data_IF_561871169678
#
_entry.id   IF_561871169678
#
_cell.length_a   1.000
_cell.length_b   1.000
_cell.length_c   1.000
_cell.angle_alpha   90.00
_cell.angle_beta   90.00
_cell.angle_gamma   90.00
#
_symmetry.space_group_name_H-M   'P 1'
#
loop_
_entity.id
_entity.type
_entity.pdbx_description
1 polymer ?
#
# COMPACT_ATOMS: atom_id res chain seq x y z
N UNK A 1 -39.75 61.76 -19.44
CA UNK A 1 -40.44 60.54 -18.80
C UNK A 1 -39.04 59.94 -19.00
N UNK A 2 -38.27 59.48 -17.94
CA UNK A 2 -36.57 58.77 -18.21
C UNK A 2 -36.80 57.19 -17.97
N UNK A 3 -36.66 56.49 -19.18
CA UNK A 3 -36.91 55.05 -18.79
C UNK A 3 -35.25 54.89 -18.02
N UNK A 4 -35.34 54.17 -17.25
CA UNK A 4 -33.89 53.46 -16.26
C UNK A 4 -34.06 52.14 -16.42
N UNK A 5 -33.01 52.17 -17.44
CA UNK A 5 -32.39 50.87 -18.19
C UNK A 5 -31.11 49.93 -16.89
N UNK A 6 -32.15 49.13 -16.12
CA UNK A 6 -31.11 48.04 -15.28
C UNK A 6 -30.47 47.11 -16.05
N UNK A 7 -29.14 47.39 -16.06
CA UNK A 7 -28.43 46.42 -16.73
C UNK A 7 -27.63 45.05 -15.35
N UNK A 8 -28.31 44.35 -15.28
CA UNK A 8 -28.14 43.03 -13.92
C UNK A 8 -26.46 42.29 -15.37
N UNK A 9 -25.80 43.15 -14.60
CA UNK A 9 -24.40 41.97 -14.49
C UNK A 9 -24.52 40.78 -13.47
N UNK A 10 -24.78 39.79 -14.64
CA UNK A 10 -24.15 38.21 -13.98
C UNK A 10 -22.70 38.42 -13.90
N UNK A 11 -22.43 38.38 -12.27
CA UNK A 11 -20.73 37.67 -12.65
C UNK A 11 -20.97 36.26 -12.35
N UNK A 12 -20.34 35.75 -13.41
CA UNK A 12 -20.12 34.30 -13.25
C UNK A 12 -18.88 33.80 -12.60
N UNK A 13 -18.91 33.39 -11.05
CA UNK A 13 -17.71 33.14 -10.76
C UNK A 13 -17.85 31.99 -11.06
N UNK A 14 -16.23 31.97 -11.80
CA UNK A 14 -15.90 30.67 -12.15
C UNK A 14 -15.49 30.33 -11.40
N UNK A 15 -15.49 29.75 -10.28
CA UNK A 15 -15.01 28.11 -9.25
C UNK A 15 -14.13 27.54 -9.97
N UNK A 16 -12.68 27.73 -9.79
CA UNK A 16 -11.75 27.06 -10.51
C UNK A 16 -11.67 25.34 -9.84
N UNK A 17 -12.04 24.78 -11.10
CA UNK A 17 -12.22 23.37 -11.12
C UNK A 17 -10.77 22.56 -10.37
N UNK A 18 -10.49 22.94 -9.32
CA UNK A 18 -9.63 22.23 -8.81
C UNK A 18 -9.88 20.54 -8.62
N UNK A 19 -8.78 20.04 -9.54
CA UNK A 19 -9.40 18.24 -9.26
C UNK A 19 -9.29 17.80 -8.00
N UNK A 20 -10.20 16.88 -7.48
CA UNK A 20 -9.45 16.29 -6.04
C UNK A 20 -8.29 15.69 -5.92
N UNK A 21 -7.80 16.02 -5.26
CA UNK A 21 -6.38 15.32 -4.80
C UNK A 21 -6.45 14.25 -3.40
N UNK A 22 -6.08 12.97 -4.27
CA UNK A 22 -6.29 12.21 -3.35
C UNK A 22 -4.69 11.62 -3.42
N UNK A 23 -4.29 11.58 -1.67
CA UNK A 23 -3.11 11.04 -1.53
C UNK A 23 -3.19 9.33 -0.87
N UNK A 24 -2.34 8.60 -1.51
CA UNK A 24 -2.53 7.37 -1.44
C UNK A 24 -1.30 6.67 -0.19
N UNK A 25 -1.23 5.78 -0.03
CA UNK A 25 0.35 5.46 1.20
C UNK A 25 0.02 3.94 1.05
N UNK A 26 1.26 2.97 1.50
CA UNK A 26 1.72 1.75 2.04
C UNK A 26 2.43 1.92 2.41
N UNK A 27 2.49 1.39 4.02
CA UNK A 27 2.83 1.16 5.08
C UNK A 27 3.07 -0.13 5.44
N UNK A 28 4.34 -0.90 5.62
CA UNK A 28 4.49 -2.60 6.80
C UNK A 28 4.57 -1.64 7.70
N UNK A 29 3.77 -2.12 8.46
CA UNK A 29 4.17 -1.76 10.13
C UNK A 29 4.62 -2.80 10.78
N UNK A 30 5.21 -3.53 10.60
CA UNK A 30 6.58 -4.32 11.57
C UNK A 30 5.95 -5.04 12.41
N UNK A 31 5.11 -5.89 12.05
CA UNK A 31 4.38 -7.13 13.04
C UNK A 31 3.44 -6.24 14.58
N UNK A 32 2.45 -5.19 13.68
CA UNK A 32 1.92 -4.35 14.23
C UNK A 32 0.75 -5.40 15.58
N UNK A 33 0.82 -6.27 16.65
CA UNK A 33 0.20 -7.36 16.65
C UNK A 33 0.79 -8.10 17.68
N UNK A 34 0.40 -9.17 18.48
CA UNK A 34 1.10 -10.19 20.03
C UNK A 34 2.14 -11.29 19.07
N UNK A 35 3.12 -10.99 19.57
CA UNK A 35 3.97 -12.33 18.70
C UNK A 35 4.98 -11.96 19.87
N UNK A 36 6.08 -13.60 20.34
CA UNK A 36 7.34 -13.18 20.69
C UNK A 36 8.26 -12.09 20.26
N UNK A 37 8.68 -11.90 21.11
CA UNK A 37 9.61 -10.13 20.97
C UNK A 37 10.37 -10.29 22.24
N UNK A 38 12.18 -9.90 21.77
CA UNK A 38 12.85 -9.20 22.58
C UNK A 38 12.59 -7.69 23.32
N UNK A 39 12.16 -7.54 24.39
CA UNK A 39 11.52 -5.83 24.34
C UNK A 39 12.44 -5.51 25.87
N UNK A 40 13.17 -4.83 25.86
CA UNK A 40 14.71 -4.21 26.57
C UNK A 40 15.37 -5.24 27.15
N UNK A 41 15.91 -5.89 26.56
CA UNK A 41 16.84 -7.06 26.29
C UNK A 41 16.17 -8.21 27.12
N UNK A 42 14.94 -8.34 26.97
CA UNK A 42 14.37 -9.76 27.86
C UNK A 42 13.49 -10.59 27.03
N UNK A 43 13.34 -11.70 26.43
CA UNK A 43 12.60 -12.62 25.73
C UNK A 43 10.99 -12.28 25.94
N UNK A 44 10.08 -12.13 26.00
CA UNK A 44 8.95 -11.92 26.20
C UNK A 44 7.91 -12.69 24.97
N UNK A 45 7.57 -13.64 25.54
CA UNK A 45 5.88 -14.62 24.89
C UNK A 45 4.66 -13.65 24.98
N UNK A 46 4.13 -13.65 23.66
CA UNK A 46 2.62 -13.55 23.86
C UNK A 46 2.70 -11.70 23.66
N UNK A 47 3.87 -11.07 23.56
CA UNK A 47 3.81 -9.56 23.93
C UNK A 47 3.23 -8.72 22.42
N UNK A 48 2.77 -7.64 23.04
CA UNK A 48 1.93 -7.01 22.01
C UNK A 48 3.08 -6.33 21.93
N UNK A 49 2.88 -5.13 20.24
CA UNK A 49 3.93 -4.09 19.91
C UNK A 49 4.12 -3.54 20.86
N UNK A 50 4.98 -2.64 21.50
CA UNK A 50 5.02 -1.66 22.24
C UNK A 50 4.49 -0.41 21.84
N UNK A 51 4.34 0.05 22.84
CA UNK A 51 3.18 1.46 22.37
C UNK A 51 4.23 2.38 22.20
N UNK A 52 5.34 2.97 22.86
CA UNK A 52 6.28 3.97 22.21
C UNK A 52 6.28 3.29 20.30
N UNK A 53 6.85 2.46 19.82
CA UNK A 53 6.80 1.77 18.40
C UNK A 53 5.25 2.46 18.01
N UNK A 54 3.61 1.94 18.67
CA UNK A 54 2.62 2.25 17.79
C UNK A 54 2.62 3.73 18.01
N UNK A 55 2.93 4.58 18.84
CA UNK A 55 2.95 5.83 18.93
C UNK A 55 4.01 6.29 17.84
N UNK A 56 5.25 6.29 17.24
CA UNK A 56 5.68 6.74 16.23
C UNK A 56 4.78 5.95 14.78
N UNK A 57 4.64 5.07 14.96
CA UNK A 57 3.65 4.69 13.51
C UNK A 57 2.67 5.28 13.32
N UNK A 58 1.78 5.86 14.39
CA UNK A 58 0.83 6.74 14.34
C UNK A 58 1.41 7.95 14.32
N UNK A 59 2.02 8.58 14.84
CA UNK A 59 2.87 9.93 14.26
C UNK A 59 3.43 9.50 13.00
N UNK A 60 4.31 8.94 12.12
CA UNK A 60 4.38 8.73 10.84
C UNK A 60 3.24 8.80 10.04
N UNK A 61 2.05 8.70 10.18
CA UNK A 61 0.66 8.35 9.49
C UNK A 61 0.05 9.89 9.64
N UNK A 62 0.17 10.10 10.93
CA UNK A 62 -0.15 11.99 10.79
C UNK A 62 0.33 12.68 10.31
N UNK A 63 1.33 12.60 10.24
CA UNK A 63 3.01 13.70 9.18
C UNK A 63 2.38 13.28 7.92
N UNK A 64 2.27 12.34 7.45
CA UNK A 64 1.94 12.01 5.91
C UNK A 64 0.43 12.38 5.45
N UNK A 65 -0.47 12.39 6.52
CA UNK A 65 -2.04 12.59 6.14
C UNK A 65 -2.71 11.56 5.42
N UNK A 66 -1.94 10.28 5.02
CA UNK A 66 -3.19 10.07 4.13
C UNK A 66 -4.57 9.74 3.56
N UNK A 67 -5.03 10.05 2.89
CA UNK A 67 -6.88 9.79 2.52
C UNK A 67 -7.07 8.01 1.82
N UNK A 68 -6.05 7.64 1.22
CA UNK A 68 -5.91 5.69 1.90
C UNK A 68 -4.79 5.18 1.89
N UNK A 69 -4.52 4.41 3.07
CA UNK A 69 -3.72 4.11 4.22
C UNK A 69 -3.47 2.22 3.71
N UNK A 70 -3.45 1.77 2.76
CA UNK A 70 -2.79 0.40 2.91
C UNK A 70 -1.58 -0.36 3.60
N UNK A 71 -1.85 -1.03 4.91
CA UNK A 71 -1.17 -1.56 5.45
C UNK A 71 -0.53 -3.04 5.34
N UNK A 72 0.27 -3.39 6.09
CA UNK A 72 0.96 -4.93 5.95
C UNK A 72 1.60 -5.47 7.37
N UNK A 73 1.51 -6.27 7.60
CA UNK A 73 1.84 -6.92 9.33
C UNK A 73 1.15 -6.29 10.15
N UNK A 74 -0.46 -6.10 10.00
CA UNK A 74 -1.34 -6.09 10.65
C UNK A 74 -2.11 -7.60 11.56
N UNK A 75 -2.01 -7.36 12.66
CA UNK A 75 -2.63 -8.44 13.22
C UNK A 75 -3.97 -8.58 13.16
N UNK A 76 -4.89 -9.30 13.87
CA UNK A 76 -6.26 -9.36 14.08
C UNK A 76 -6.88 -8.22 14.43
N UNK A 77 -8.21 -7.91 13.73
CA UNK A 77 -8.79 -7.15 13.13
C UNK A 77 -8.67 -5.58 14.60
N UNK A 78 -8.90 -6.25 15.52
CA UNK A 78 -8.74 -5.45 17.00
C UNK A 78 -7.89 -4.61 16.50
N UNK A 79 -6.35 -4.56 16.06
CA UNK A 79 -4.97 -4.09 15.85
C UNK A 79 -5.43 -2.93 15.27
N UNK A 80 -6.28 -3.47 13.96
CA UNK A 80 -6.65 -2.21 13.02
C UNK A 80 -7.87 -1.12 13.54
N UNK A 81 -8.65 -1.51 14.57
CA UNK A 81 -9.58 -0.93 15.01
C UNK A 81 -8.83 0.38 16.48
N UNK A 82 -8.04 -0.67 17.03
CA UNK A 82 -7.34 0.60 18.19
C UNK A 82 -6.05 1.79 16.80
N UNK A 83 -5.62 1.03 16.00
CA UNK A 83 -5.03 1.91 15.41
C UNK A 83 -5.94 3.21 14.67
N UNK A 84 -7.46 2.87 13.83
CA UNK A 84 -8.09 3.32 13.42
C UNK A 84 -8.75 4.55 14.61
N UNK A 85 -9.18 3.98 15.84
CA UNK A 85 -9.27 4.79 16.92
C UNK A 85 -8.36 5.93 17.02
N UNK A 86 -7.20 5.83 17.43
CA UNK A 86 -6.57 6.53 17.92
C UNK A 86 -5.90 7.34 17.00
N UNK A 87 -5.84 7.01 15.54
CA UNK A 87 -5.73 8.14 14.88
C UNK A 87 -6.65 9.18 14.32
N UNK A 88 -8.22 8.48 14.63
CA UNK A 88 -9.25 9.84 14.64
C UNK A 88 -9.50 9.88 15.79
N UNK A 89 -8.96 9.79 16.69
CA UNK A 89 -9.09 10.41 18.11
C UNK A 89 -8.36 11.74 18.25
N UNK A 90 -7.38 12.00 17.80
CA UNK A 90 -6.63 13.01 17.30
C UNK A 90 -7.20 14.00 16.36
N UNK A 91 -8.67 13.86 15.62
CA UNK A 91 -8.57 15.28 15.02
C UNK A 91 -8.31 15.11 13.34
N UNK A 92 -7.06 14.28 13.24
CA UNK A 92 -6.67 14.39 11.98
C UNK A 92 -6.96 13.19 10.84
N UNK A 93 -6.90 12.44 11.86
CA UNK A 93 -7.02 10.68 11.25
C UNK A 93 -8.11 11.06 10.01
N UNK A 94 -9.55 11.55 10.31
CA UNK A 94 -10.70 11.39 9.74
C UNK A 94 -11.32 9.99 8.97
N UNK A 95 -10.45 8.85 9.07
CA UNK A 95 -10.92 7.87 8.24
C UNK A 95 -11.93 7.37 8.62
N UNK A 96 -13.23 7.06 7.80
CA UNK A 96 -14.58 6.54 7.77
C UNK A 96 -14.58 5.31 7.40
N UNK A 97 -13.76 4.30 7.03
CA UNK A 97 -13.63 3.56 6.35
C UNK A 97 -12.86 2.39 6.35
N UNK A 98 -12.80 1.16 6.79
CA UNK A 98 -11.76 0.17 7.11
C UNK A 98 -12.00 -1.32 6.19
N UNK A 99 -10.91 -1.85 6.09
CA UNK A 99 -11.03 -2.94 5.53
C UNK A 99 -9.89 -3.98 5.76
N UNK A 100 -10.12 -5.24 6.38
CA UNK A 100 -9.29 -5.85 6.83
C UNK A 100 -9.18 -7.33 5.68
N UNK A 101 -7.88 -8.20 5.35
CA UNK A 101 -8.47 -9.47 5.01
C UNK A 101 -7.40 -10.48 5.89
N UNK A 102 -7.51 -11.57 6.06
CA UNK A 102 -7.32 -12.53 6.89
C UNK A 102 -5.75 -13.46 5.55
N UNK A 103 -4.36 -13.22 6.25
CA UNK A 103 -3.86 -14.27 4.95
C UNK A 103 -4.32 -15.59 5.32
N UNK A 104 -4.45 -16.56 4.76
CA UNK A 104 -4.59 -18.22 4.87
C UNK A 104 -3.27 -18.42 5.37
N UNK A 105 -2.23 -18.26 4.95
CA UNK A 105 -1.22 -19.46 4.89
C UNK A 105 -0.38 -18.12 6.06
N UNK A 106 -0.46 -17.28 7.10
CA UNK A 106 0.18 -16.75 7.62
C UNK A 106 -1.15 -15.94 8.34
N UNK A 107 -0.88 -16.81 9.62
CA UNK A 107 -2.08 -16.66 10.82
C UNK A 107 -1.85 -15.25 11.73
N UNK A 108 -0.56 -14.45 11.57
CA UNK A 108 -0.46 -13.40 12.65
C UNK A 108 -0.46 -12.06 11.61
N UNK A 109 -0.17 -12.35 10.25
CA UNK A 109 0.33 -10.99 9.25
C UNK A 109 -0.94 -10.90 8.36
N UNK A 110 -1.63 -10.07 8.74
CA UNK A 110 -2.33 -9.88 7.39
C UNK A 110 -2.50 -8.24 7.02
N UNK A 111 -3.19 -8.40 5.89
CA UNK A 111 -3.39 -7.07 5.06
C UNK A 111 -4.92 -6.14 6.04
N UNK A 112 -4.77 -4.88 5.76
CA UNK A 112 -5.38 -3.72 6.22
C UNK A 112 -5.39 -2.50 5.31
N UNK A 113 -6.39 -1.95 5.58
CA UNK A 113 -6.59 -0.32 4.69
C UNK A 113 -7.32 0.43 5.32
N UNK A 114 -7.19 1.61 5.39
CA UNK A 114 -7.90 2.80 6.45
C UNK A 114 -8.04 3.67 4.83
N UNK A 115 -9.31 4.51 4.78
CA UNK A 115 -9.51 5.22 3.67
C UNK A 115 -10.95 6.41 4.67
N UNK A 116 -10.52 7.45 3.83
CA UNK A 116 -11.38 8.87 4.19
C UNK A 116 -12.41 9.18 3.51
N UNK A 117 -11.87 8.24 1.89
CA UNK A 117 -12.63 8.18 0.75
C UNK A 117 -14.02 6.89 1.04
N UNK A 118 -15.03 7.03 0.33
CA UNK A 118 -16.00 6.04 0.18
C UNK A 118 -15.78 4.64 -0.31
N UNK A 119 -15.69 3.62 0.46
CA UNK A 119 -14.91 2.42 -0.51
C UNK A 119 -16.61 1.99 -1.27
N UNK A 120 -16.51 1.57 -2.48
CA UNK A 120 -17.66 0.95 -3.27
C UNK A 120 -17.78 -0.36 -2.90
N UNK A 121 -16.49 -0.97 -3.43
CA UNK A 121 -16.15 -2.86 -3.32
C UNK A 121 -15.29 -3.08 -2.62
N UNK A 122 -15.49 -3.62 -1.85
CA UNK A 122 -14.27 -4.67 -0.76
C UNK A 122 -14.21 -6.29 -1.65
N UNK A 123 -12.59 -6.86 -1.84
CA UNK A 123 -12.53 -8.21 -2.32
C UNK A 123 -11.34 -8.77 -1.85
N UNK A 124 -11.46 -9.93 -1.15
CA UNK A 124 -10.44 -10.95 -0.58
C UNK A 124 -10.00 -11.50 -1.82
N UNK A 125 -9.10 -11.92 -2.31
CA UNK A 125 -8.30 -12.98 -3.28
C UNK A 125 -7.37 -13.58 -2.70
N UNK A 126 -7.92 -14.60 -1.74
CA UNK A 126 -7.21 -15.58 -1.12
C UNK A 126 -6.96 -17.11 -1.67
N UNK A 127 -7.79 -17.63 -2.35
CA UNK A 127 -7.15 -18.38 -3.11
C UNK A 127 -6.72 -18.15 -5.01
N UNK A 128 -5.26 -17.70 -4.42
CA UNK A 128 -4.59 -17.29 -5.61
C UNK A 128 -3.49 -18.30 -5.75
N UNK A 129 -3.46 -19.58 -6.07
CA UNK A 129 -2.81 -20.82 -6.60
C UNK A 129 -1.98 -20.74 -7.82
N UNK A 130 -0.75 -21.41 -7.58
CA UNK A 130 0.22 -21.69 -8.12
C UNK A 130 1.44 -22.86 -8.26
N UNK A 131 1.57 -23.42 -9.11
CA UNK A 131 2.72 -24.44 -8.62
C UNK A 131 4.03 -23.92 -8.51
N UNK A 132 4.40 -24.63 -7.81
CA UNK A 132 6.06 -24.63 -6.71
C UNK A 132 6.57 -25.82 -6.67
N UNK A 133 7.60 -25.92 -7.14
CA UNK A 133 8.50 -27.54 -7.31
C UNK A 133 6.54 -28.40 -7.50
N UNK A 134 6.83 -29.30 -6.79
CA UNK A 134 5.63 -30.56 -7.47
C UNK A 134 4.17 -30.43 -6.78
N UNK A 135 4.42 -29.37 -6.25
CA UNK A 135 2.98 -28.84 -4.87
C UNK A 135 2.51 -27.28 -5.39
N UNK A 136 0.66 -27.62 -5.81
CA UNK A 136 0.13 -26.15 -5.41
C UNK A 136 -0.37 -25.94 -4.43
N UNK A 137 0.44 -24.66 -4.53
CA UNK A 137 0.58 -23.92 -2.83
C UNK A 137 -0.42 -22.25 -3.35
N UNK A 138 -0.79 -21.74 -2.22
CA UNK A 138 -1.32 -20.85 -2.40
C UNK A 138 -0.89 -18.93 -2.09
N UNK A 139 -0.99 -17.92 -2.22
CA UNK A 139 -0.24 -16.53 -2.07
C UNK A 139 -0.61 -17.06 -0.49
N UNK A 140 0.47 -16.47 0.53
CA UNK A 140 0.32 -16.62 2.28
C UNK A 140 -0.23 -15.66 2.59
N UNK A 141 -0.75 -14.15 2.15
CA UNK A 141 -1.47 -12.85 2.69
C UNK A 141 -2.79 -12.72 1.79
N UNK A 142 -2.92 -13.57 0.43
CA UNK A 142 -3.75 -13.23 -0.42
C UNK A 142 -3.75 -11.46 -1.32
N UNK A 143 -4.63 -11.37 -1.60
CA UNK A 143 -4.32 -10.04 -2.08
C UNK A 143 -6.16 -9.13 -1.83
N UNK A 144 -5.51 -7.81 -1.14
CA UNK A 144 -7.02 -6.98 -1.07
C UNK A 144 -6.79 -6.17 -2.35
N UNK A 145 -8.42 -6.40 -2.98
CA UNK A 145 -9.05 -5.56 -3.72
C UNK A 145 -10.15 -4.61 -3.36
N UNK A 146 -9.81 -3.04 -3.50
CA UNK A 146 -10.64 -2.11 -3.11
C UNK A 146 -10.92 -0.97 -3.95
N UNK A 147 -12.53 -0.77 -4.30
CA UNK A 147 -12.55 -0.45 -5.35
C UNK A 147 -12.93 1.21 -4.94
N UNK A 148 -12.51 2.22 -5.33
CA UNK A 148 -13.02 3.75 -5.59
C UNK A 148 -14.12 4.49 -6.16
N UNK A 149 -14.42 5.41 -6.25
CA UNK A 149 -14.88 6.79 -7.33
C UNK A 149 -15.00 7.99 -6.41
N UNK A 150 -13.94 8.68 -7.81
CA UNK A 150 -13.21 9.77 -7.12
C UNK A 150 -13.93 10.73 -8.65
N UNK A 151 -14.38 11.76 -8.28
CA UNK A 151 -15.10 12.49 -9.61
C UNK A 151 -15.41 12.29 -10.63
N UNK A 152 -16.57 11.17 -10.40
CA UNK A 152 -17.38 9.76 -11.13
C UNK A 152 -16.44 8.94 -12.04
N UNK A 153 -14.63 8.94 -11.99
CA UNK A 153 -13.81 7.78 -12.29
C UNK A 153 -13.72 7.00 -10.93
N UNK A 154 -13.92 5.68 -11.85
CA UNK A 154 -13.98 4.49 -10.86
C UNK A 154 -12.50 4.28 -10.99
N UNK A 155 -11.87 3.40 -9.94
CA UNK A 155 -10.49 3.03 -9.90
C UNK A 155 -10.04 1.71 -9.02
N UNK A 156 -9.10 0.90 -8.90
CA UNK A 156 -8.80 0.03 -7.99
C UNK A 156 -7.99 0.10 -7.63
N UNK A 157 -7.84 -0.15 -6.01
CA UNK A 157 -6.50 -0.35 -5.05
C UNK A 157 -6.02 -2.00 -4.85
N UNK A 158 -5.05 -2.36 -5.51
CA UNK A 158 -4.72 -3.77 -5.25
C UNK A 158 -3.59 -3.83 -4.04
N UNK A 159 -3.63 -3.99 -2.22
CA UNK A 159 -2.54 -4.28 -1.57
C UNK A 159 -2.32 -5.76 -1.49
N UNK A 160 -0.85 -5.43 -1.28
CA UNK A 160 -0.24 -7.40 -1.18
C UNK A 160 0.64 -7.15 -0.19
N UNK A 161 1.33 -8.39 0.28
CA UNK A 161 2.51 -8.42 0.87
C UNK A 161 2.75 -9.93 0.16
N UNK A 162 3.92 -9.65 -0.26
CA UNK A 162 4.78 -10.97 -1.26
C UNK A 162 5.87 -11.79 -0.28
N UNK A 163 5.82 -13.03 0.46
CA UNK A 163 7.05 -14.26 1.05
C UNK A 163 7.87 -13.06 0.99
N UNK A 164 8.68 -13.08 2.35
CA UNK A 164 9.69 -12.59 2.45
C UNK A 164 10.88 -13.58 2.35
N UNK A 165 11.81 -12.76 2.17
CA UNK A 165 13.20 -13.96 1.98
C UNK A 165 13.68 -15.29 2.95
N UNK A 166 12.86 -15.04 4.33
CA UNK A 166 12.90 -15.76 4.94
C UNK A 166 12.48 -17.37 4.94
N UNK A 167 13.17 -18.63 5.08
CA UNK A 167 13.03 -19.53 4.77
C UNK A 167 13.66 -21.02 5.18
N UNK A 168 13.05 -22.22 5.43
CA UNK A 168 13.70 -22.96 5.83
C UNK A 168 14.14 -23.90 4.34
N UNK A 169 13.42 -23.77 3.09
CA UNK A 169 14.04 -24.74 1.96
C UNK A 169 15.13 -24.03 1.82
N UNK A 170 16.42 -25.49 1.59
CA UNK A 170 17.28 -24.98 1.14
C UNK A 170 17.60 -25.25 -0.43
N UNK A 171 16.49 -25.89 -1.37
CA UNK A 171 16.65 -25.89 -3.06
C UNK A 171 15.96 -24.47 -3.07
N UNK A 172 15.30 -23.51 -2.12
CA UNK A 172 14.98 -21.97 -3.25
C UNK A 172 15.54 -21.13 -2.01
N UNK A 173 17.07 -20.73 -2.14
CA UNK A 173 17.40 -20.13 -1.09
C UNK A 173 16.85 -18.80 -1.00
N UNK A 174 16.77 -17.98 0.31
CA UNK A 174 15.85 -16.58 0.37
C UNK A 174 14.21 -16.59 -0.30
N UNK A 175 13.66 -18.13 -0.19
CA UNK A 175 12.45 -18.18 -0.91
C UNK A 175 12.06 -17.35 -2.19
N UNK A 176 12.84 -16.75 -3.31
CA UNK A 176 13.06 -16.47 -5.01
C UNK A 176 12.53 -16.90 -5.58
N UNK A 177 12.03 -18.33 -5.77
CA UNK A 177 11.87 -18.96 -6.57
C UNK A 177 10.35 -18.84 -6.19
N UNK A 178 9.45 -19.30 -5.39
CA UNK A 178 8.11 -18.85 -4.59
C UNK A 178 7.58 -17.40 -4.93
N UNK A 179 8.63 -16.64 -4.23
CA UNK A 179 8.08 -15.18 -4.47
C UNK A 179 8.11 -14.10 -6.22
N UNK A 180 8.63 -15.18 -6.86
CA UNK A 180 8.91 -15.10 -8.43
C UNK A 180 6.77 -15.84 -8.87
N UNK A 181 6.82 -16.59 -8.31
CA UNK A 181 5.73 -17.73 -8.73
C UNK A 181 4.83 -16.72 -8.19
N UNK A 182 4.38 -16.83 -6.92
CA UNK A 182 3.11 -15.43 -6.14
C UNK A 182 3.06 -14.73 -6.80
N UNK A 183 4.40 -13.65 -7.55
CA UNK A 183 4.03 -12.64 -8.04
C UNK A 183 3.37 -12.56 -9.05
N UNK A 184 3.52 -13.58 -9.87
CA UNK A 184 3.28 -13.99 -11.03
C UNK A 184 1.78 -14.20 -11.07
N UNK A 185 1.68 -15.32 -10.30
CA UNK A 185 0.31 -15.72 -10.09
C UNK A 185 -0.66 -14.50 -10.06
N UNK A 186 -0.80 -13.81 -8.80
CA UNK A 186 -1.15 -12.19 -8.62
C UNK A 186 -1.16 -11.69 -9.96
N UNK A 187 -0.30 -11.03 -10.46
CA UNK A 187 -0.32 -10.41 -11.89
C UNK A 187 -1.27 -11.12 -12.75
N UNK A 188 -0.96 -12.50 -12.96
CA UNK A 188 -1.96 -13.06 -14.10
C UNK A 188 -3.64 -12.97 -13.42
N UNK A 189 -3.91 -13.04 -11.76
CA UNK A 189 -4.77 -12.85 -11.79
C UNK A 189 -5.67 -11.48 -11.91
N UNK A 190 -4.77 -10.40 -11.42
CA UNK A 190 -5.31 -8.56 -12.03
C UNK A 190 -5.38 -9.02 -13.56
N UNK A 191 -4.54 -8.99 -14.45
CA UNK A 191 -4.73 -9.37 -15.72
C UNK A 191 -5.77 -10.20 -16.73
N UNK A 192 -6.11 -10.91 -15.81
CA UNK A 192 -7.43 -11.82 -16.36
C UNK A 192 -9.02 -11.23 -15.70
N UNK A 193 -8.70 -10.81 -14.65
CA UNK A 193 -9.56 -10.04 -14.09
C UNK A 193 -10.16 -8.62 -14.52
N UNK A 194 -9.12 -7.74 -15.20
CA UNK A 194 -9.04 -6.73 -15.58
C UNK A 194 -8.12 -6.46 -16.59
N UNK A 195 -8.44 -7.05 -17.83
CA UNK A 195 -7.39 -7.21 -19.26
C UNK A 195 -6.91 -5.69 -19.45
N UNK A 196 -5.90 -5.67 -20.19
CA UNK A 196 -5.19 -4.84 -20.59
C UNK A 196 -5.91 -3.67 -21.07
N UNK A 197 -6.50 -4.75 -22.41
CA UNK A 197 -6.92 -3.89 -23.36
C UNK A 197 -8.21 -2.92 -22.92
N UNK A 198 -8.91 -3.22 -22.22
CA UNK A 198 -9.63 -2.48 -21.18
C UNK A 198 -9.31 -1.56 -20.73
N UNK A 199 -8.05 -1.34 -20.74
CA UNK A 199 -7.31 0.04 -19.87
C UNK A 199 -7.91 0.47 -18.48
N UNK A 200 -7.74 -0.52 -17.76
CA UNK A 200 -8.15 -0.75 -15.96
C UNK A 200 -7.44 0.36 -15.47
N UNK A 201 -8.18 1.32 -14.65
CA UNK A 201 -7.37 2.54 -13.90
C UNK A 201 -7.11 1.87 -12.54
N UNK A 202 -5.63 1.12 -11.92
CA UNK A 202 -5.72 0.89 -10.68
C UNK A 202 -4.52 1.11 -10.25
N UNK A 203 -4.04 1.09 -8.90
CA UNK A 203 -3.05 1.13 -7.98
C UNK A 203 -2.20 0.13 -7.77
N UNK A 204 -1.47 -0.88 -7.43
CA UNK A 204 -0.51 -1.87 -6.99
C UNK A 204 0.04 -1.30 -6.03
N UNK A 205 -0.19 -1.39 -4.29
CA UNK A 205 0.58 -1.23 -3.42
C UNK A 205 1.26 -2.53 -2.82
N UNK A 206 2.24 -2.29 -1.77
CA UNK A 206 2.37 -2.95 -0.96
C UNK A 206 4.28 -3.46 -0.94
N UNK A 207 4.42 -4.07 0.34
CA UNK A 207 5.71 -4.76 0.43
C UNK A 207 5.93 -5.67 -0.49
N UNK A 208 6.88 -6.07 -1.60
CA UNK A 208 7.33 -6.55 -2.63
C UNK A 208 7.88 -7.96 -2.23
N UNK A 209 8.51 -7.52 -0.89
CA UNK A 209 9.75 -8.26 -0.10
C UNK A 209 10.80 -8.70 -1.33
N UNK A 210 11.70 -7.88 -2.29
CA UNK A 210 12.08 -7.88 -3.65
C UNK A 210 12.69 -6.48 -3.97
N UNK A 211 13.69 -6.56 -4.93
CA UNK A 211 14.41 -5.07 -5.14
C UNK A 211 13.63 -4.93 -6.65
N UNK A 212 13.91 -3.46 -6.88
CA UNK A 212 13.56 -2.68 -8.40
C UNK A 212 13.95 -3.79 -9.33
N UNK A 213 14.50 -4.55 -9.52
CA UNK A 213 15.36 -5.05 -11.39
C UNK A 213 14.78 -6.58 -10.92
N UNK A 214 14.59 -7.33 -10.00
CA UNK A 214 14.05 -8.35 -9.68
C UNK A 214 12.94 -9.70 -10.90
N UNK A 215 13.16 -10.20 -10.68
CA UNK A 215 11.76 -11.60 -11.35
C UNK A 215 10.36 -10.41 -10.84
N UNK A 216 10.10 -10.87 -9.50
CA UNK A 216 8.69 -10.34 -8.72
C UNK A 216 8.15 -9.32 -9.43
N UNK A 217 9.02 -8.13 -9.42
CA UNK A 217 8.52 -6.69 -9.98
C UNK A 217 8.65 -6.78 -10.71
N UNK A 218 9.41 -7.09 -12.17
CA UNK A 218 8.82 -7.10 -13.55
C UNK A 218 7.70 -8.14 -14.03
N UNK A 219 7.34 -8.82 -12.84
CA UNK A 219 5.96 -9.04 -13.42
C UNK A 219 5.32 -8.64 -13.43
N UNK A 220 4.64 -7.53 -12.12
CA UNK A 220 4.07 -6.60 -12.48
C UNK A 220 3.73 -5.14 -13.46
N UNK A 221 5.41 -5.40 -14.19
CA UNK A 221 5.42 -4.26 -14.53
C UNK A 221 5.16 -4.18 -16.15
N UNK A 222 5.53 -5.25 -16.54
CA UNK A 222 4.80 -5.89 -18.53
C UNK A 222 4.78 -7.35 -18.99
N UNK A 223 3.85 -7.98 -19.46
CA UNK A 223 4.44 -9.22 -20.58
C UNK A 223 4.04 -8.72 -21.55
N UNK A 224 5.23 -9.38 -21.94
CA UNK A 224 5.98 -9.36 -23.57
C UNK A 224 6.40 -8.14 -24.19
N UNK A 225 5.73 -7.17 -25.02
CA UNK A 225 5.50 -6.02 -24.81
C UNK A 225 4.59 -5.11 -24.70
N UNK A 226 3.44 -5.42 -23.76
CA UNK A 226 2.27 -4.60 -22.92
C UNK A 226 3.09 -4.19 -21.59
N UNK A 227 2.76 -3.39 -21.77
CA UNK A 227 2.69 -2.55 -20.40
C UNK A 227 1.75 -2.54 -19.55
N UNK A 228 1.78 -3.27 -18.46
CA UNK A 228 0.85 -3.14 -17.16
C UNK A 228 0.92 -2.45 -16.16
N UNK A 229 1.84 -1.66 -15.52
CA UNK A 229 2.05 -0.88 -14.71
C UNK A 229 3.39 -0.34 -14.93
N UNK A 230 3.57 1.41 -14.21
CA UNK A 230 4.62 1.89 -14.14
C UNK A 230 5.15 2.12 -12.96
N UNK A 231 5.87 1.93 -12.33
CA UNK A 231 6.64 2.42 -11.05
C UNK A 231 6.97 3.72 -10.62
N UNK A 232 6.08 4.25 -9.89
CA UNK A 232 6.74 5.63 -9.41
C UNK A 232 7.89 5.83 -8.67
N UNK A 233 8.40 7.18 -8.87
CA UNK A 233 9.92 7.24 -8.67
C UNK A 233 9.72 7.77 -7.18
N UNK A 234 9.51 7.20 -6.16
CA UNK A 234 9.29 7.40 -4.84
C UNK A 234 10.88 8.05 -4.29
N UNK A 235 10.94 8.77 -3.77
CA UNK A 235 12.37 9.10 -3.22
C UNK A 235 12.00 10.08 -1.37
N UNK A 236 13.33 9.63 -0.76
CA UNK A 236 13.34 10.82 0.37
C UNK A 236 13.28 12.18 0.72
N UNK A 237 13.85 13.01 1.28
CA UNK A 237 14.07 14.66 1.29
C UNK A 237 15.22 14.46 1.05
N UNK A 238 16.12 13.57 0.85
CA UNK A 238 17.71 13.44 0.68
C UNK A 238 17.72 12.60 -1.36
N UNK A 239 17.05 12.36 -1.54
CA UNK A 239 16.82 11.58 -2.92
C UNK A 239 16.99 10.31 -3.03
N UNK A 240 17.57 9.44 -1.70
CA UNK A 240 17.21 8.40 -1.32
C UNK A 240 15.90 7.46 -1.71
N UNK A 241 15.96 6.03 -2.03
CA UNK A 241 15.30 5.06 -2.68
C UNK A 241 14.46 4.00 -1.60
N UNK A 242 15.48 3.84 -0.76
CA UNK A 242 15.67 2.42 0.20
C UNK A 242 13.82 2.54 0.95
N UNK A 243 13.88 1.67 1.46
CA UNK A 243 12.25 1.74 2.03
C UNK A 243 12.34 0.70 3.52
N UNK A 244 13.45 -0.03 3.63
CA UNK A 244 13.81 -0.78 4.49
C UNK A 244 14.98 -0.82 5.11
N UNK A 245 15.47 -1.39 5.91
CA UNK A 245 16.40 -1.31 7.19
C UNK A 245 16.44 -3.19 7.73
N UNK A 246 17.33 -3.30 7.09
CA UNK A 246 17.68 -4.92 7.81
C UNK A 246 18.55 -5.04 8.85
N UNK A 247 18.75 -4.31 10.23
CA UNK A 247 19.95 -4.05 11.08
C UNK A 247 21.17 -5.30 11.45
N UNK A 248 20.37 -6.33 11.11
CA UNK A 248 21.78 -7.74 11.20
C UNK A 248 22.54 -7.60 10.11
N UNK A 249 22.07 -7.18 8.84
CA UNK A 249 23.31 -7.10 8.40
C UNK A 249 23.64 -5.56 7.73
N UNK A 250 23.05 -4.78 8.54
CA UNK A 250 23.41 -2.92 7.95
C UNK A 250 22.85 -2.13 6.56
N UNK A 251 21.86 -3.21 6.27
CA UNK A 251 21.66 -2.89 4.67
C UNK A 251 20.49 -2.36 4.49
N UNK A 252 20.24 -1.11 3.24
CA UNK A 252 19.05 -0.96 3.11
C UNK A 252 18.69 -1.15 1.79
N UNK A 253 17.28 -1.44 1.63
CA UNK A 253 16.67 -2.08 0.93
C UNK A 253 15.43 -1.22 0.22
N UNK A 254 15.12 -1.21 -1.15
CA UNK A 254 13.47 -0.93 -1.67
C UNK A 254 12.80 -2.45 -1.64
N UNK A 255 12.16 -2.59 -0.85
CA UNK A 255 10.70 -3.26 -0.54
C UNK A 255 9.72 -3.20 -0.86
N UNK A 256 9.54 -1.39 -0.45
CA UNK A 256 8.09 -1.03 -0.98
C UNK A 256 8.03 -0.65 -2.00
N UNK A 257 6.75 -0.42 -3.23
CA UNK A 257 6.12 -0.08 -4.41
C UNK A 257 5.22 0.72 -4.18
N UNK A 258 4.53 2.04 -5.23
CA UNK A 258 3.67 1.97 -6.02
C UNK A 258 3.86 1.65 -7.59
N UNK A 259 2.93 0.97 -7.76
CA UNK A 259 3.20 0.44 -9.15
C UNK A 259 1.80 0.85 -10.02
N UNK A 260 1.36 2.63 -10.96
CA UNK A 260 0.14 2.48 -11.57
C UNK A 260 -0.28 1.91 -13.00
N UNK A 261 -1.53 1.54 -12.90
CA UNK A 261 -1.80 1.23 -14.55
C UNK A 261 -1.42 2.10 -15.62
N UNK A 262 -1.27 2.19 -16.70
CA UNK A 262 -1.35 3.12 -17.87
C UNK A 262 -2.58 4.36 -18.08
N UNK A 263 -3.76 3.71 -17.87
CA UNK A 263 -4.50 4.87 -17.02
C UNK A 263 -4.88 5.37 -15.95
N UNK A 264 -3.93 4.83 -14.85
CA UNK A 264 -4.12 5.49 -13.19
C UNK A 264 -2.97 6.54 -13.29
N UNK A 265 -1.82 6.11 -14.42
CA UNK A 265 -0.36 7.31 -14.43
C UNK A 265 -1.06 8.44 -14.30
N UNK A 266 -2.15 9.19 -15.60
CA UNK A 266 -2.32 9.86 -15.98
C UNK A 266 -3.01 11.03 -14.56
N UNK A 267 -4.23 10.37 -14.12
CA UNK A 267 -3.62 11.40 -12.64
C UNK A 267 -2.58 11.67 -11.60
N UNK A 268 -1.54 10.86 -11.62
CA UNK A 268 -0.70 10.63 -10.78
C UNK A 268 0.42 12.16 -10.91
N UNK A 269 0.21 12.81 -10.21
CA UNK A 269 0.89 14.42 -9.62
C UNK A 269 2.10 13.98 -9.87
N UNK A 270 3.25 14.53 -10.85
CA UNK A 270 4.56 14.12 -11.29
C UNK A 270 4.98 15.07 -10.00
N UNK A 271 6.16 14.44 -9.69
CA UNK A 271 6.91 14.72 -8.56
C UNK A 271 6.20 14.11 -7.11
N UNK A 272 5.13 14.01 -6.87
CA UNK A 272 4.19 13.68 -5.59
C UNK A 272 4.91 12.44 -4.40
N UNK A 273 5.25 11.51 -5.77
CA UNK A 273 5.99 10.12 -5.11
C UNK A 273 6.73 10.60 -3.88
N UNK A 274 7.02 10.22 -2.68
CA UNK A 274 7.55 10.44 -1.63
C UNK A 274 7.88 9.20 -0.93
N UNK A 275 8.81 8.88 0.00
CA UNK A 275 9.37 8.44 1.01
C UNK A 275 8.95 8.93 2.32
N UNK A 276 8.31 8.76 3.30
CA UNK A 276 8.66 9.68 4.49
C UNK A 276 9.72 9.01 5.35
N UNK A 277 10.44 10.03 5.66
CA UNK A 277 11.91 10.30 5.94
C UNK A 277 11.90 10.62 7.51
N UNK A 278 10.99 11.17 8.13
CA UNK A 278 11.03 11.82 9.45
C UNK A 278 11.54 11.22 10.57
N UNK A 279 12.02 12.21 11.34
CA UNK A 279 12.77 11.76 12.53
C UNK A 279 12.34 10.43 13.31
N UNK A 280 12.97 9.68 13.83
CA UNK A 280 12.71 8.41 14.30
C UNK A 280 11.22 7.21 13.64
N UNK A 281 11.37 7.72 11.88
CA UNK A 281 10.13 6.56 11.88
C UNK A 281 10.79 5.08 11.64
N UNK A 282 12.23 4.30 11.61
CA UNK A 282 12.81 3.40 11.86
C UNK A 282 12.84 2.60 13.34
N UNK A 283 12.41 3.66 14.18
CA UNK A 283 11.85 3.28 15.82
C UNK A 283 10.52 2.67 15.62
N UNK A 284 9.47 2.86 14.97
CA UNK A 284 8.23 2.36 14.48
C UNK A 284 7.85 1.18 13.96
N UNK A 285 9.28 1.22 12.28
CA UNK A 285 8.91 0.27 11.78
C UNK A 285 10.14 -0.18 11.30
N UNK A 286 10.84 -1.02 10.91
CA UNK A 286 11.94 -0.90 9.65
C UNK A 286 11.83 -0.90 8.37
N UNK A 287 10.33 -0.55 8.45
CA UNK A 287 9.70 -0.01 7.08
C UNK A 287 9.64 1.49 6.79
N UNK A 288 9.94 2.03 5.89
CA UNK A 288 9.42 3.22 6.08
C UNK A 288 8.08 3.46 4.58
N UNK A 289 7.08 4.24 5.23
CA UNK A 289 5.81 4.45 4.26
C UNK A 289 5.94 5.29 3.00
N UNK A 290 5.75 5.07 2.16
CA UNK A 290 5.57 4.79 0.63
C UNK A 290 4.74 5.83 0.09
N UNK A 291 4.23 6.83 -0.50
CA UNK A 291 2.75 7.25 -0.48
C UNK A 291 3.25 8.58 -2.02
N UNK A 292 2.10 8.89 -2.81
CA UNK A 292 1.84 9.31 -4.05
C UNK A 292 0.68 10.05 -3.48
N UNK A 293 0.80 11.59 -4.56
CA UNK A 293 -1.14 11.81 -5.06
C UNK A 293 -1.35 11.88 -6.31
N UNK A 294 -2.28 12.10 -6.49
CA UNK A 294 -3.54 11.59 -7.50
C UNK A 294 -4.50 12.71 -7.93
N UNK A 295 -4.52 13.57 -8.89
CA UNK A 295 -5.54 14.63 -8.87
C UNK A 295 -6.41 14.00 -9.81
N UNK A 296 -8.02 13.85 -9.72
CA UNK A 296 -8.90 13.59 -10.48
C UNK A 296 -9.69 14.48 -11.32
#
# INVERSE_FOLDING_TARGET
MLVLVKLLFFLLLAFPLFGERVRVASYNVKNYLVMDRLVAGYWREDYPKPEIENGIIRSMIRRVSPDILALQEIGEPYYLNDLWRDLNASGIGHYKHSYWVRGENDEQRHLALLSRLPIISKKSHLNIEFLYFNETVRSRRGLMEVEFRTKGKTWRLFNLHLKSKWTERKDDPQAADLREKEARAMRDFIRRTYPPETNPTHIIVGDFNDFKNTAPLRRFLKVNKTVLSHMLPCRDSLGYFWTHYYAKQDSYDRLDYLLVSPSMNKYYLEGSARIADYLRCLEGSDHRMVYADFEF
#
